data_IF_364578198548
#
_entry.id   IF_364578198548
#
_cell.length_a   1.000
_cell.length_b   1.000
_cell.length_c   1.000
_cell.angle_alpha   90.00
_cell.angle_beta   90.00
_cell.angle_gamma   90.00
#
_symmetry.space_group_name_H-M   'P 1'
#
loop_
_entity.id
_entity.type
_entity.pdbx_description
1 polymer ?
#
# COMPACT_ATOMS: atom_id res chain seq x y z
N UNK A 1 -24.87 0.08 -19.09
CA UNK A 1 -25.20 0.22 -17.77
C UNK A 1 -26.06 1.03 -16.99
N UNK A 2 -26.96 1.21 -16.32
CA UNK A 2 -27.71 2.21 -15.28
C UNK A 2 -26.91 2.48 -14.47
N UNK A 3 -26.76 3.70 -14.29
CA UNK A 3 -26.08 4.40 -13.08
C UNK A 3 -26.30 3.32 -11.86
N UNK A 4 -27.25 2.94 -11.40
CA UNK A 4 -27.50 2.45 -10.51
C UNK A 4 -26.93 0.95 -10.53
N UNK A 5 -26.37 0.48 -11.69
CA UNK A 5 -26.42 -1.23 -11.49
C UNK A 5 -24.72 -0.70 -11.96
N UNK A 6 -24.20 0.40 -11.99
CA UNK A 6 -22.26 0.64 -11.70
C UNK A 6 -22.23 0.73 -10.26
N UNK A 7 -23.11 1.72 -10.03
CA UNK A 7 -23.08 1.91 -8.54
C UNK A 7 -23.22 0.53 -7.63
N UNK A 8 -24.00 -0.19 -7.70
CA UNK A 8 -24.42 -1.55 -7.34
C UNK A 8 -23.47 -2.19 -7.12
N UNK A 9 -23.00 -2.64 -8.41
CA UNK A 9 -20.99 -3.19 -8.67
C UNK A 9 -20.08 -2.87 -8.01
N UNK A 10 -20.08 -1.46 -7.75
CA UNK A 10 -18.69 -0.84 -6.97
C UNK A 10 -18.98 -1.04 -5.73
N UNK A 11 -20.23 -0.90 -5.00
CA UNK A 11 -20.05 -1.30 -3.62
C UNK A 11 -19.95 -2.84 -3.48
N UNK A 12 -20.91 -3.58 -3.92
CA UNK A 12 -20.40 -5.00 -3.81
C UNK A 12 -18.55 -5.39 -3.94
N UNK A 13 -17.97 -4.44 -5.47
CA UNK A 13 -16.71 -4.96 -5.30
C UNK A 13 -16.03 -4.27 -3.89
N UNK A 14 -16.20 -3.24 -3.57
CA UNK A 14 -15.58 -2.83 -2.11
C UNK A 14 -16.09 -3.82 -0.69
N UNK A 15 -17.17 -4.32 -1.14
CA UNK A 15 -17.53 -5.70 0.30
C UNK A 15 -16.38 -6.45 -0.08
N UNK A 16 -16.23 -7.20 -1.21
CA UNK A 16 -15.65 -8.43 -1.18
C UNK A 16 -14.06 -7.78 -1.11
N UNK A 17 -13.63 -6.86 -1.60
CA UNK A 17 -12.28 -6.41 -0.96
C UNK A 17 -11.99 -6.20 0.58
N UNK A 18 -13.06 -6.00 1.65
CA UNK A 18 -13.05 -5.84 2.53
C UNK A 18 -13.13 -7.32 3.32
N UNK A 19 -14.13 -8.19 2.69
CA UNK A 19 -14.25 -9.58 3.35
C UNK A 19 -12.65 -10.24 3.25
N UNK A 20 -12.53 -10.10 2.02
CA UNK A 20 -11.34 -10.56 1.18
C UNK A 20 -10.07 -10.34 2.47
N UNK A 21 -10.10 -9.14 2.23
CA UNK A 21 -8.77 -8.54 3.68
C UNK A 21 -8.75 -9.00 4.86
N UNK A 22 -9.88 -9.27 5.62
CA UNK A 22 -9.90 -9.30 6.75
C UNK A 22 -9.33 -11.24 7.19
N UNK A 23 -8.70 -11.46 5.86
CA UNK A 23 -7.96 -12.70 6.31
C UNK A 23 -6.45 -12.56 6.36
N UNK A 24 -5.78 -11.61 6.26
CA UNK A 24 -4.31 -10.49 5.90
C UNK A 24 -4.24 -9.93 7.52
N UNK A 25 -5.72 -10.12 8.38
CA UNK A 25 -5.66 -9.38 9.69
C UNK A 25 -4.73 -10.59 10.76
N UNK A 26 -4.32 -10.04 11.41
CA UNK A 26 -3.46 -10.92 12.74
C UNK A 26 -4.66 -11.44 13.54
N UNK A 27 -4.77 -12.76 14.00
CA UNK A 27 -6.07 -13.32 14.56
C UNK A 27 -7.05 -13.81 14.03
N UNK A 28 -7.62 -13.48 12.59
CA UNK A 28 -8.78 -13.87 11.78
C UNK A 28 -7.90 -15.04 10.69
N UNK A 29 -6.76 -14.32 10.35
CA UNK A 29 -6.05 -15.35 9.71
C UNK A 29 -4.60 -15.56 9.77
N UNK A 30 -4.00 -16.73 9.09
CA UNK A 30 -2.64 -17.51 9.19
C UNK A 30 -1.66 -15.76 8.82
N UNK A 31 -1.51 -14.66 9.05
CA UNK A 31 -1.18 -13.81 8.70
C UNK A 31 -0.21 -12.85 9.78
N UNK A 32 0.89 -12.74 9.75
CA UNK A 32 1.48 -11.56 10.68
C UNK A 32 1.10 -10.21 10.63
N UNK A 33 1.91 -9.60 11.67
CA UNK A 33 1.59 -8.38 11.23
C UNK A 33 2.45 -7.52 10.20
N UNK A 34 4.05 -8.11 9.58
CA UNK A 34 4.57 -7.63 8.64
C UNK A 34 4.07 -7.83 7.59
N UNK A 35 3.60 -9.67 7.08
CA UNK A 35 2.67 -9.82 5.77
C UNK A 35 1.09 -8.65 5.77
N UNK A 36 0.40 -8.44 6.94
CA UNK A 36 -0.07 -7.35 7.01
C UNK A 36 0.33 -5.85 6.32
N UNK A 37 0.84 -5.28 7.03
CA UNK A 37 2.00 -4.20 6.49
C UNK A 37 2.09 -4.01 4.68
N UNK A 38 3.11 -5.53 4.43
CA UNK A 38 3.60 -5.72 3.16
C UNK A 38 1.86 -5.72 2.22
N UNK A 39 1.03 -6.30 2.46
CA UNK A 39 -0.34 -5.75 1.49
C UNK A 39 -1.10 -5.15 1.64
N UNK A 40 -0.73 -3.79 2.31
CA UNK A 40 -1.60 -2.29 2.18
C UNK A 40 -0.34 -1.71 1.29
N UNK A 41 0.94 -1.86 1.50
CA UNK A 41 1.82 -1.08 0.75
C UNK A 41 1.25 -2.21 -0.84
N UNK A 42 1.11 -3.22 -0.91
CA UNK A 42 0.81 -3.69 -2.46
C UNK A 42 -0.09 -3.29 -2.73
N UNK A 43 -1.18 -3.10 -2.25
CA UNK A 43 -2.35 -2.44 -2.72
C UNK A 43 -1.89 -1.06 -2.84
N UNK A 44 -1.54 -0.01 -2.15
CA UNK A 44 -1.35 1.34 -2.63
C UNK A 44 -0.63 1.17 -3.73
N UNK A 45 0.48 0.45 -3.99
CA UNK A 45 1.33 0.77 -5.45
C UNK A 45 0.37 0.15 -6.47
N UNK A 46 0.13 -1.14 -6.42
CA UNK A 46 -1.18 -1.46 -7.38
C UNK A 46 -2.58 -0.49 -8.14
N UNK A 47 -2.53 0.55 -7.49
CA UNK A 47 -3.02 1.95 -7.79
C UNK A 47 -2.48 2.77 -8.91
N UNK A 48 -0.77 2.24 -9.08
CA UNK A 48 -0.05 2.83 -9.57
C UNK A 48 0.95 3.53 -8.67
N UNK A 49 2.23 3.84 -8.94
CA UNK A 49 3.61 4.41 -8.28
C UNK A 49 3.14 5.99 -8.04
N UNK A 50 3.95 5.14 -6.34
CA UNK A 50 3.81 6.29 -5.80
C UNK A 50 5.44 6.70 -4.72
N UNK A 51 5.49 8.16 -4.61
CA UNK A 51 7.12 7.75 -3.98
C UNK A 51 6.41 7.85 -2.32
N UNK A 52 7.57 6.81 -1.26
CA UNK A 52 7.37 7.11 -0.07
C UNK A 52 6.32 7.48 0.51
N UNK A 53 6.88 8.92 0.60
CA UNK A 53 6.02 10.23 1.63
C UNK A 53 4.42 9.87 1.79
N UNK A 54 4.15 9.28 0.32
CA UNK A 54 2.87 9.11 0.04
C UNK A 54 2.45 8.02 0.32
N UNK A 55 2.84 7.06 0.11
CA UNK A 55 2.50 5.39 1.13
C UNK A 55 2.23 5.69 1.99
N UNK A 56 3.02 6.70 3.32
CA UNK A 56 3.35 6.71 4.36
C UNK A 56 1.82 7.51 4.80
N UNK A 57 1.37 8.48 4.07
CA UNK A 57 0.18 8.74 4.48
C UNK A 57 -1.24 8.25 4.09
N UNK A 58 -1.11 7.35 3.05
CA UNK A 58 -2.26 6.36 2.58
C UNK A 58 -2.28 5.09 3.24
N UNK A 59 -1.33 4.66 4.21
CA UNK A 59 -0.93 3.51 5.12
C UNK A 59 -2.41 4.13 6.20
N UNK A 60 -3.39 2.88 6.30
CA UNK A 60 -4.48 3.10 7.27
C UNK A 60 -4.03 2.73 8.75
N UNK A 61 -4.29 4.02 9.55
CA UNK A 61 -4.12 4.39 10.43
C UNK A 61 -4.81 3.03 11.70
N UNK A 62 -3.44 1.95 11.95
CA UNK A 62 -3.46 0.80 12.85
C UNK A 62 -2.98 0.33 13.89
N UNK A 63 -2.90 0.18 15.11
CA UNK A 63 -2.83 -0.03 16.21
C UNK A 63 -1.01 -0.74 15.88
N UNK A 64 -1.84 -2.05 15.12
CA UNK A 64 -1.23 -3.40 14.81
C UNK A 64 -0.05 -2.87 14.14
N UNK A 65 -0.15 -1.91 13.11
CA UNK A 65 0.54 -1.70 12.21
C UNK A 65 1.60 -0.63 12.43
N UNK A 66 1.11 0.34 13.68
CA UNK A 66 1.90 1.88 13.69
C UNK A 66 3.49 1.67 14.21
N UNK A 67 3.73 0.59 14.80
CA UNK A 67 5.22 -0.07 15.12
C UNK A 67 6.06 -0.36 14.38
N UNK A 68 5.55 -1.11 12.91
CA UNK A 68 6.64 -1.94 12.10
C UNK A 68 7.35 -0.93 11.25
N UNK A 69 8.27 -1.15 10.57
CA UNK A 69 9.38 -0.38 9.58
C UNK A 69 8.54 -0.50 8.51
N UNK A 70 7.92 0.84 7.76
CA UNK A 70 7.04 0.77 6.34
C UNK A 70 8.43 0.74 5.54
N UNK A 71 9.69 1.12 5.75
CA UNK A 71 10.93 0.91 4.43
C UNK A 71 10.99 -0.62 4.12
N UNK A 72 11.03 -1.68 5.67
CA UNK A 72 10.98 -2.76 5.36
C UNK A 72 9.75 -3.05 4.17
N UNK A 73 8.95 -3.25 4.87
CA UNK A 73 7.45 -3.67 3.96
C UNK A 73 7.65 -2.93 2.39
N UNK A 74 8.17 -1.66 2.37
CA UNK A 74 7.85 -1.26 1.04
C UNK A 74 8.87 -1.88 0.03
N UNK A 75 10.60 -2.18 0.53
CA UNK A 75 11.58 -2.70 0.03
C UNK A 75 11.37 -3.87 -0.83
N UNK A 76 10.40 -4.64 0.19
CA UNK A 76 9.68 -5.86 -0.07
C UNK A 76 9.05 -6.02 -1.44
N UNK A 77 8.08 -5.14 -1.58
CA UNK A 77 7.15 -5.32 -2.28
C UNK A 77 7.12 -4.11 -3.65
N UNK A 78 8.45 -3.17 -4.13
CA UNK A 78 8.46 -2.25 -4.71
C UNK A 78 9.88 -1.82 -5.07
N UNK A 79 10.54 -1.43 -6.51
CA UNK A 79 11.44 -0.84 -6.60
C UNK A 79 11.77 0.49 -6.21
N UNK A 80 12.25 1.00 -5.84
CA UNK A 80 12.41 2.68 -5.21
C UNK A 80 14.00 2.92 -5.73
N UNK A 81 13.76 3.80 -6.78
CA UNK A 81 15.06 4.32 -7.17
C UNK A 81 14.97 5.79 -6.51
N UNK A 82 16.64 5.97 -5.41
CA UNK A 82 16.90 7.04 -4.92
C UNK A 82 17.55 8.00 -6.39
N UNK A 83 17.08 9.23 -6.88
CA UNK A 83 17.40 10.19 -7.53
C UNK A 83 18.69 10.97 -6.93
N UNK A 84 20.16 10.64 -6.98
CA UNK A 84 20.75 11.19 -5.98
C UNK A 84 20.63 12.77 -7.04
N UNK A 85 20.16 13.51 -6.67
CA UNK A 85 20.45 15.27 -7.15
C UNK A 85 22.07 15.20 -7.22
N UNK A 86 23.03 14.54 -6.26
CA UNK A 86 24.16 14.95 -6.62
C UNK A 86 25.24 15.23 -8.47
N UNK A 87 24.55 14.58 -9.17
CA UNK A 87 24.89 14.71 -10.35
C UNK A 87 25.06 15.55 -11.55
N UNK A 88 23.61 16.67 -11.10
CA UNK A 88 23.57 17.97 -11.50
C UNK A 88 24.34 19.16 -11.33
N UNK A 89 25.04 18.72 -9.66
CA UNK A 89 26.13 19.69 -9.60
C UNK A 89 27.80 19.48 -9.99
N UNK A 90 27.64 18.46 -11.07
CA UNK A 90 29.32 18.28 -11.67
C UNK A 90 29.52 18.60 -12.41
N UNK A 91 27.78 18.59 -13.29
CA UNK A 91 27.86 19.21 -14.62
C UNK A 91 28.03 20.77 -14.63
N UNK A 92 28.09 21.66 -13.87
CA UNK A 92 28.16 23.14 -14.10
C UNK A 92 29.32 23.02 -13.42
N UNK A 93 30.57 22.71 -13.31
CA UNK A 93 32.11 22.84 -12.73
C UNK A 93 33.06 22.69 -13.84
#
# INVERSE_FOLDING_TARGET
LSKSTVTLAEEMLHLIIIIIGERFMPDVGNCTRELMLRREVLHILATGPKPFSKIDRLIPVCPLIEKMSLEAAVKSVGDFRFVSNIILISSYR
#
